data_IF_572914272189
#
_entry.id   IF_572914272189
#
_cell.length_a   1.000
_cell.length_b   1.000
_cell.length_c   1.000
_cell.angle_alpha   90.00
_cell.angle_beta   90.00
_cell.angle_gamma   90.00
#
_symmetry.space_group_name_H-M   'P 1'
#
loop_
_entity.id
_entity.type
_entity.pdbx_description
1 polymer ?
#
# COMPACT_ATOMS: atom_id res chain seq x y z
N UNK A 1 -12.02 -5.84 14.53
CA UNK A 1 -11.27 -5.26 13.59
C UNK A 1 -10.31 -4.58 14.38
N UNK A 2 -10.53 -3.79 15.16
CA UNK A 2 -9.88 -2.19 16.11
C UNK A 2 -9.43 -3.03 17.12
N UNK A 3 -10.14 -3.84 18.32
CA UNK A 3 -9.88 -4.60 18.84
C UNK A 3 -8.66 -5.64 18.73
N UNK A 4 -9.32 -6.36 17.88
CA UNK A 4 -7.64 -7.07 17.09
C UNK A 4 -6.50 -6.26 16.67
N UNK A 5 -6.73 -5.63 15.95
CA UNK A 5 -5.51 -4.23 15.86
C UNK A 5 -4.76 -3.84 17.26
N UNK A 6 -5.16 -3.25 18.18
CA UNK A 6 -4.53 -2.77 19.50
C UNK A 6 -3.90 -3.65 20.17
N UNK A 7 -4.88 -5.03 20.77
CA UNK A 7 -4.73 -6.32 21.71
C UNK A 7 -4.01 -7.27 21.08
N UNK A 8 -3.83 -7.61 20.01
CA UNK A 8 -3.50 -8.93 19.19
C UNK A 8 -2.46 -8.33 17.89
N UNK A 9 -1.57 -7.59 18.31
CA UNK A 9 -0.96 -6.95 17.46
C UNK A 9 0.06 -7.65 16.60
N UNK A 10 0.13 -9.27 16.61
CA UNK A 10 1.02 -10.02 16.04
C UNK A 10 0.38 -10.94 14.82
N UNK A 11 -1.07 -10.89 15.10
CA UNK A 11 -2.23 -11.60 14.60
C UNK A 11 -2.00 -11.15 12.74
N UNK A 12 -1.72 -10.01 12.28
CA UNK A 12 -1.85 -9.12 11.23
C UNK A 12 -0.77 -7.76 11.36
N UNK A 13 -0.76 -7.52 9.95
CA UNK A 13 -0.29 -6.07 9.72
C UNK A 13 -1.00 -4.76 9.82
N UNK A 14 -2.16 -5.49 8.42
CA UNK A 14 -3.08 -4.14 8.16
C UNK A 14 -4.40 -4.29 8.33
N UNK A 15 -5.30 -3.10 8.90
CA UNK A 15 -6.72 -3.43 9.35
C UNK A 15 -7.10 -2.49 8.38
N UNK A 16 -8.56 -3.07 8.32
CA UNK A 16 -9.86 -1.94 7.51
C UNK A 16 -11.25 -2.25 8.26
N UNK A 17 -11.27 -1.13 9.29
CA UNK A 17 -12.40 -0.91 10.08
C UNK A 17 -13.42 -0.35 9.67
N UNK A 18 -15.31 -0.75 8.83
CA UNK A 18 -15.87 -0.45 8.26
C UNK A 18 -16.66 0.06 9.30
N UNK A 19 -17.33 1.51 9.68
CA UNK A 19 -17.88 2.03 10.18
C UNK A 19 -18.45 0.90 11.54
N UNK A 20 -16.83 1.07 12.24
CA UNK A 20 -17.02 0.01 13.50
C UNK A 20 -17.83 0.41 14.72
N UNK A 21 -18.81 -0.64 15.09
CA UNK A 21 -19.21 0.05 16.73
C UNK A 21 -19.18 0.26 17.52
N UNK A 22 -17.94 1.43 17.94
CA UNK A 22 -17.27 1.87 18.49
C UNK A 22 -18.18 2.49 20.18
N UNK A 23 -19.81 2.77 19.77
CA UNK A 23 -20.34 3.00 20.53
C UNK A 23 -21.15 1.90 21.84
N UNK A 24 -20.63 0.68 20.96
CA UNK A 24 -21.08 -0.62 22.09
C UNK A 24 -20.31 -1.06 23.60
N UNK A 25 -21.43 -1.12 24.48
CA UNK A 25 -21.00 -1.80 26.03
C UNK A 25 -20.48 -0.17 26.50
N UNK A 26 -21.37 0.91 26.41
CA UNK A 26 -21.19 2.23 26.64
C UNK A 26 -19.63 2.45 26.08
N UNK A 27 -19.22 2.80 24.92
CA UNK A 27 -18.03 3.13 23.94
C UNK A 27 -16.51 2.38 24.91
N UNK A 28 -17.02 1.07 25.57
CA UNK A 28 -15.83 0.28 26.29
C UNK A 28 -14.31 0.58 24.96
N UNK A 29 -14.57 -0.47 24.27
CA UNK A 29 -13.32 -0.19 23.25
C UNK A 29 -12.80 1.02 22.67
N UNK A 30 -13.46 2.23 22.04
CA UNK A 30 -13.45 3.83 22.48
C UNK A 30 -12.14 3.85 23.81
N UNK A 31 -12.90 3.76 24.52
CA UNK A 31 -12.57 4.34 25.98
C UNK A 31 -11.16 3.36 26.55
N UNK A 32 -10.88 2.10 26.12
CA UNK A 32 -9.45 1.39 26.54
C UNK A 32 -8.56 1.86 25.62
N UNK A 33 -8.75 2.32 24.21
CA UNK A 33 -7.85 2.55 22.93
C UNK A 33 -6.85 3.51 23.37
N UNK A 34 -7.79 4.38 24.12
CA UNK A 34 -6.65 5.61 24.40
C UNK A 34 -5.23 5.49 24.88
N UNK A 35 -5.49 4.95 26.19
CA UNK A 35 -3.88 4.24 26.91
C UNK A 35 -3.05 3.33 25.80
N UNK A 36 -3.94 2.30 25.38
CA UNK A 36 -3.16 1.30 24.05
C UNK A 36 -2.21 1.57 23.17
N UNK A 37 -2.80 3.21 22.56
CA UNK A 37 -2.37 4.02 21.30
C UNK A 37 -1.28 4.98 21.93
N UNK A 38 -1.25 5.62 23.40
CA UNK A 38 -0.51 6.24 24.11
C UNK A 38 0.71 5.53 24.20
N UNK A 39 0.75 4.47 24.48
CA UNK A 39 1.68 3.83 25.78
C UNK A 39 2.48 2.92 24.83
N UNK A 40 1.77 2.11 23.68
CA UNK A 40 2.35 0.78 22.61
C UNK A 40 3.00 1.40 21.26
N UNK A 41 3.88 0.87 20.82
CA UNK A 41 4.72 0.62 19.23
C UNK A 41 3.61 -0.01 18.85
N UNK A 42 2.99 0.70 17.25
CA UNK A 42 2.31 0.24 16.36
C UNK A 42 3.57 -0.11 14.98
N UNK A 43 4.81 0.48 14.82
CA UNK A 43 5.51 0.44 14.19
C UNK A 43 5.14 -1.03 13.32
N UNK A 44 4.90 -0.74 11.46
CA UNK A 44 5.12 -1.83 10.51
C UNK A 44 3.50 -2.37 10.98
N UNK A 45 2.38 -1.25 11.70
CA UNK A 45 1.08 -1.61 11.74
C UNK A 45 0.43 -0.79 10.66
N UNK A 46 -0.83 -1.02 10.13
CA UNK A 46 -1.78 0.14 9.23
C UNK A 46 -3.06 -0.35 9.72
N UNK A 47 -4.09 1.21 10.08
CA UNK A 47 -5.42 0.84 10.45
C UNK A 47 -5.84 2.19 9.63
N UNK A 48 -6.87 1.42 9.19
CA UNK A 48 -7.98 2.24 8.10
C UNK A 48 -9.34 2.33 9.10
N UNK A 49 -9.94 3.49 9.02
CA UNK A 49 -11.52 3.61 9.65
C UNK A 49 -11.99 4.46 8.75
N UNK A 50 -13.89 3.80 8.63
CA UNK A 50 -14.39 4.45 7.85
C UNK A 50 -15.54 5.07 8.26
N UNK A 51 -16.47 5.84 7.78
CA UNK A 51 -17.43 6.11 8.37
C UNK A 51 -18.70 6.68 7.44
N UNK A 52 -19.73 5.97 7.45
CA UNK A 52 -20.87 6.42 6.27
C UNK A 52 -21.98 7.35 6.88
N UNK A 53 -22.07 8.16 5.31
CA UNK A 53 -23.17 8.61 6.13
C UNK A 53 -24.72 8.77 7.02
N UNK A 54 -25.01 7.35 6.46
CA UNK A 54 -26.32 6.78 7.22
C UNK A 54 -26.36 7.14 8.87
N UNK A 55 -25.13 7.21 9.35
CA UNK A 55 -24.98 7.24 10.69
C UNK A 55 -24.47 8.37 11.44
N UNK A 56 -24.60 9.63 10.75
CA UNK A 56 -24.83 11.10 10.85
C UNK A 56 -26.11 11.22 11.06
N UNK A 57 -27.11 11.59 10.01
CA UNK A 57 -28.31 11.33 9.69
C UNK A 57 -29.43 11.14 10.21
N UNK A 58 -29.38 9.79 11.48
CA UNK A 58 -30.51 9.29 11.50
C UNK A 58 -31.74 9.52 11.83
N UNK A 59 -31.58 10.97 12.53
CA UNK A 59 -32.70 11.10 12.68
C UNK A 59 -33.37 13.52 13.25
N UNK A 60 -31.82 13.62 12.16
CA UNK A 60 -32.31 15.39 12.34
C UNK A 60 -31.21 15.73 11.07
N UNK A 61 -31.37 15.80 9.63
CA UNK A 61 -30.94 16.42 9.11
C UNK A 61 -29.83 17.52 9.06
N UNK A 62 -29.96 18.83 10.21
CA UNK A 62 -29.24 19.40 10.21
C UNK A 62 -27.82 19.45 11.36
N UNK A 63 -27.60 18.09 11.37
CA UNK A 63 -26.20 17.06 11.91
C UNK A 63 -25.68 17.24 10.60
N UNK A 64 -24.50 17.76 10.85
CA UNK A 64 -23.09 17.43 9.80
C UNK A 64 -22.08 16.83 10.57
N UNK A 65 -20.99 16.87 10.04
CA UNK A 65 -19.62 16.60 10.34
C UNK A 65 -18.83 17.63 10.88
N UNK A 66 -19.49 19.04 10.98
CA UNK A 66 -18.95 20.39 11.78
C UNK A 66 -19.83 20.59 13.04
N UNK A 67 -20.66 19.94 13.57
CA UNK A 67 -21.77 20.52 14.57
C UNK A 67 -21.69 19.15 15.22
N UNK A 68 -21.76 17.43 15.05
CA UNK A 68 -21.98 16.27 15.20
C UNK A 68 -21.77 16.39 16.75
N UNK A 69 -20.37 16.65 16.94
CA UNK A 69 -19.33 16.18 18.28
C UNK A 69 -20.19 17.40 19.45
N UNK A 70 -21.09 18.16 18.78
CA UNK A 70 -21.80 19.35 19.60
C UNK A 70 -23.43 18.38 20.67
N UNK A 71 -24.09 17.22 19.64
CA UNK A 71 -25.07 16.66 19.99
C UNK A 71 -24.49 15.87 21.06
N UNK A 72 -25.31 15.56 21.90
CA UNK A 72 -25.46 15.03 22.53
C UNK A 72 -26.29 13.74 22.93
N UNK A 73 -27.37 13.16 22.05
CA UNK A 73 -28.01 12.29 21.70
C UNK A 73 -27.51 11.06 21.42
N UNK A 74 -28.30 9.92 21.57
CA UNK A 74 -27.66 8.68 21.79
C UNK A 74 -27.99 8.04 20.13
N UNK A 75 -29.02 8.86 19.22
CA UNK A 75 -28.92 9.03 17.55
C UNK A 75 -27.59 9.29 17.13
N UNK A 76 -27.06 10.10 17.33
CA UNK A 76 -25.32 10.24 16.95
C UNK A 76 -23.66 9.74 17.66
N UNK A 77 -24.28 9.08 18.79
CA UNK A 77 -23.46 8.29 19.24
C UNK A 77 -22.24 7.00 18.35
N UNK A 78 -22.69 6.49 18.01
CA UNK A 78 -22.26 5.86 16.88
C UNK A 78 -21.19 6.52 16.00
N UNK A 79 -21.74 7.90 15.53
CA UNK A 79 -20.67 8.48 14.52
C UNK A 79 -19.78 8.97 15.40
N UNK A 80 -20.28 9.61 16.46
CA UNK A 80 -19.47 10.73 17.19
C UNK A 80 -18.10 9.50 18.17
N UNK A 81 -18.87 8.35 18.21
CA UNK A 81 -17.44 7.48 18.81
C UNK A 81 -16.52 7.04 17.61
N UNK A 82 -17.29 6.85 16.53
CA UNK A 82 -15.39 6.67 15.58
C UNK A 82 -14.95 7.74 15.29
N UNK A 83 -15.58 9.05 15.22
CA UNK A 83 -14.91 10.10 15.15
C UNK A 83 -14.02 10.61 16.22
N UNK A 84 -14.61 10.03 17.41
CA UNK A 84 -13.87 10.55 18.35
C UNK A 84 -12.08 9.41 18.21
N UNK A 85 -12.59 8.72 18.13
CA UNK A 85 -11.99 7.52 18.55
C UNK A 85 -10.64 7.88 17.08
N UNK A 86 -11.01 8.18 16.06
CA UNK A 86 -10.67 8.48 14.90
C UNK A 86 -9.19 9.50 14.94
N UNK A 87 -9.67 10.75 15.28
CA UNK A 87 -9.18 12.06 15.98
C UNK A 87 -8.10 11.83 16.82
N UNK A 88 -8.32 10.62 17.83
CA UNK A 88 -7.16 10.19 18.52
C UNK A 88 -6.36 9.72 18.11
N UNK A 89 -6.68 8.79 17.39
CA UNK A 89 -5.82 7.74 16.96
C UNK A 89 -4.71 8.54 16.20
N UNK A 90 -5.22 9.93 15.50
CA UNK A 90 -4.05 10.74 14.54
C UNK A 90 -3.67 11.35 15.07
N UNK A 91 -3.98 11.83 16.67
CA UNK A 91 -2.93 12.33 17.08
C UNK A 91 -2.06 11.59 17.69
N UNK A 92 -1.59 10.27 17.49
CA UNK A 92 -0.94 9.61 17.78
C UNK A 92 0.26 9.24 17.26
N UNK A 93 0.27 10.23 16.20
CA UNK A 93 0.80 9.58 14.63
C UNK A 93 2.32 9.23 14.97
N UNK A 94 3.02 9.38 16.67
CA UNK A 94 4.36 8.95 16.72
C UNK A 94 4.52 7.43 17.19
N UNK A 95 3.63 6.72 17.95
CA UNK A 95 3.55 5.53 18.04
C UNK A 95 3.72 4.32 16.69
N UNK A 96 4.06 5.11 15.93
CA UNK A 96 4.37 4.21 14.38
C UNK A 96 3.25 3.51 14.06
N UNK A 97 1.65 3.75 14.17
CA UNK A 97 0.36 3.30 13.50
C UNK A 97 0.59 4.30 12.24
N UNK A 98 0.68 3.44 11.03
CA UNK A 98 -0.23 3.85 9.96
C UNK A 98 -1.54 4.17 9.48
N UNK A 99 -2.03 5.41 10.51
CA UNK A 99 -3.53 5.69 10.55
C UNK A 99 -4.35 6.51 9.73
N UNK A 100 -5.30 6.08 8.92
CA UNK A 100 -6.10 6.88 7.88
C UNK A 100 -7.50 6.80 8.16
N UNK A 101 -8.80 7.96 8.03
CA UNK A 101 -9.68 7.54 8.31
C UNK A 101 -10.44 8.15 7.33
N UNK A 102 -11.57 8.06 6.98
CA UNK A 102 -12.86 8.86 5.88
C UNK A 102 -13.92 8.76 6.15
N UNK A 103 -14.66 9.75 6.00
CA UNK A 103 -16.20 9.81 5.92
C UNK A 103 -16.62 9.94 4.39
N UNK A 104 -17.79 8.86 4.40
CA UNK A 104 -18.43 9.04 2.99
C UNK A 104 -19.26 9.52 2.69
N UNK A 105 -19.75 10.77 2.27
CA UNK A 105 -20.93 11.42 2.85
C UNK A 105 -22.20 11.19 1.71
N UNK A 106 -21.44 10.02 0.80
CA UNK A 106 -23.03 9.49 -0.27
C UNK A 106 -23.11 7.82 0.35
N UNK A 107 -22.42 7.54 1.03
CA UNK A 107 -22.81 6.16 0.90
C UNK A 107 -23.46 5.98 2.74
N UNK A 108 -24.01 4.82 2.50
CA UNK A 108 -24.88 4.05 3.51
C UNK A 108 -24.18 2.96 4.31
N UNK A 109 -24.17 2.39 5.22
CA UNK A 109 -23.81 1.45 6.09
C UNK A 109 -23.56 0.29 4.84
N UNK A 110 -24.55 -0.21 4.23
CA UNK A 110 -24.56 -1.02 3.09
C UNK A 110 -23.60 -0.93 1.93
N UNK A 111 -23.54 0.32 1.60
CA UNK A 111 -22.83 0.59 0.28
C UNK A 111 -21.68 1.02 0.63
N UNK A 112 -21.06 1.76 1.71
CA UNK A 112 -19.68 2.12 2.20
C UNK A 112 -18.48 1.09 2.48
N UNK A 113 -19.04 -0.27 2.35
CA UNK A 113 -17.49 -1.34 1.99
C UNK A 113 -17.06 -1.18 1.03
N UNK A 114 -17.84 -1.24 -0.46
CA UNK A 114 -16.83 -1.18 -1.53
C UNK A 114 -15.81 0.26 -1.93
N UNK A 115 -16.15 1.52 -1.43
CA UNK A 115 -15.39 2.42 -1.11
C UNK A 115 -13.88 2.40 0.14
N UNK A 116 -14.28 1.67 1.49
CA UNK A 116 -14.08 1.64 2.05
C UNK A 116 -12.41 0.54 2.11
N UNK A 117 -12.78 -0.68 1.47
CA UNK A 117 -12.18 -1.56 1.42
C UNK A 117 -11.06 -1.02 0.01
N UNK A 118 -11.38 -0.70 -0.63
CA UNK A 118 -10.30 0.30 -1.76
C UNK A 118 -9.44 1.31 -1.40
N UNK A 119 -9.58 2.30 -0.22
CA UNK A 119 -9.23 3.53 -0.01
C UNK A 119 -8.38 2.90 1.26
N UNK A 120 -8.58 1.88 1.90
CA UNK A 120 -8.11 1.16 2.80
C UNK A 120 -7.06 0.26 2.54
N UNK A 121 -6.74 -0.56 1.32
CA UNK A 121 -5.85 -1.57 0.67
C UNK A 121 -5.22 -0.06 -0.05
N UNK A 122 -5.39 1.12 -0.93
CA UNK A 122 -4.39 2.06 -1.16
C UNK A 122 -3.42 2.57 0.52
N UNK A 123 -4.31 2.81 1.33
CA UNK A 123 -3.59 3.19 2.74
C UNK A 123 -2.66 2.07 2.80
N UNK A 124 -2.89 1.25 3.14
CA UNK A 124 -2.08 0.01 3.86
C UNK A 124 -0.74 -0.34 2.80
N UNK A 125 -1.09 -0.27 1.53
CA UNK A 125 -0.04 -0.72 0.29
C UNK A 125 0.40 0.39 -0.45
N UNK A 126 0.32 1.38 0.12
CA UNK A 126 0.47 2.72 -0.57
C UNK A 126 2.16 2.41 -1.06
N UNK A 127 2.96 1.94 -0.15
CA UNK A 127 4.49 1.69 -0.57
C UNK A 127 4.89 1.09 -1.60
N UNK A 128 3.18 0.02 -1.90
CA UNK A 128 3.77 -0.87 -3.48
C UNK A 128 3.21 -0.33 -4.43
N UNK A 129 2.99 1.15 -4.31
CA UNK A 129 2.76 1.54 -6.07
C UNK A 129 4.36 1.77 -6.55
N UNK A 130 4.01 1.80 -7.81
CA UNK A 130 5.46 2.23 -8.65
C UNK A 130 5.35 3.47 -8.95
N UNK A 131 6.08 4.35 -8.48
CA UNK A 131 6.28 5.35 -9.15
C UNK A 131 7.35 5.42 -10.09
N UNK A 132 7.01 6.70 -11.08
CA UNK A 132 7.82 6.58 -12.21
C UNK A 132 7.84 5.37 -13.08
N UNK A 133 7.44 4.88 -13.15
CA UNK A 133 7.31 3.51 -14.07
C UNK A 133 7.21 4.14 -15.65
N UNK A 134 6.55 5.26 -16.01
CA UNK A 134 7.40 5.91 -17.42
C UNK A 134 8.71 6.15 -17.67
N UNK A 135 9.14 5.88 -16.73
CA UNK A 135 11.19 5.72 -16.78
C UNK A 135 11.70 4.48 -17.92
N UNK A 136 10.88 3.70 -17.58
CA UNK A 136 11.14 2.30 -18.07
C UNK A 136 11.06 2.71 -19.74
N UNK A 137 9.94 3.42 -20.60
CA UNK A 137 9.99 3.86 -21.56
C UNK A 137 10.61 5.17 -22.16
N UNK A 138 11.17 5.69 -21.25
CA UNK A 138 12.05 6.88 -21.80
C UNK A 138 13.03 6.80 -22.27
N UNK A 139 13.42 7.22 -23.48
CA UNK A 139 14.64 7.65 -23.94
C UNK A 139 15.23 7.81 -23.17
N UNK A 140 15.38 9.41 -23.23
CA UNK A 140 16.33 9.99 -22.47
C UNK A 140 16.66 9.53 -20.84
N UNK A 141 16.45 8.68 -20.23
CA UNK A 141 16.60 8.14 -18.69
C UNK A 141 17.62 7.45 -18.94
N UNK A 142 18.64 7.57 -18.24
CA UNK A 142 19.67 6.74 -17.75
C UNK A 142 19.71 5.65 -17.33
N UNK A 143 20.59 4.43 -17.84
CA UNK A 143 20.72 3.10 -17.41
C UNK A 143 20.92 2.90 -15.71
N UNK A 144 21.83 4.12 -15.60
CA UNK A 144 21.88 3.87 -13.88
C UNK A 144 21.00 4.17 -13.07
N UNK A 145 19.80 5.27 -13.50
CA UNK A 145 18.81 5.59 -12.64
C UNK A 145 17.75 4.64 -13.08
N UNK A 146 17.94 3.67 -14.22
CA UNK A 146 16.94 2.29 -13.94
C UNK A 146 16.89 1.21 -13.11
N UNK A 147 18.13 1.00 -13.34
CA UNK A 147 19.08 0.02 -12.18
C UNK A 147 18.14 0.36 -10.60
N UNK A 148 18.67 1.62 -10.18
CA UNK A 148 18.45 2.29 -9.43
C UNK A 148 16.82 2.07 -8.76
N UNK A 149 15.96 2.21 -9.81
CA UNK A 149 14.40 2.07 -9.80
C UNK A 149 14.36 0.92 -9.40
N UNK A 150 14.61 -0.12 -10.08
CA UNK A 150 14.59 -1.44 -9.58
C UNK A 150 15.09 -1.88 -8.24
N UNK A 151 16.29 -1.50 -7.73
CA UNK A 151 16.34 -1.41 -6.81
C UNK A 151 16.20 -1.52 -5.47
N UNK A 152 15.62 0.40 -5.58
CA UNK A 152 14.67 0.85 -4.52
C UNK A 152 13.19 -0.13 -4.49
N UNK A 153 12.95 -0.36 -5.35
CA UNK A 153 11.79 -1.43 -5.41
C UNK A 153 12.12 -2.57 -4.63
N UNK A 154 12.92 -3.47 -5.20
CA UNK A 154 13.23 -4.82 -4.41
C UNK A 154 13.42 -4.30 -2.96
N UNK A 155 14.20 -3.21 -2.67
CA UNK A 155 14.69 -3.08 -0.95
C UNK A 155 12.90 -2.48 -0.49
N UNK A 156 12.34 -1.69 -1.49
CA UNK A 156 11.07 -1.59 -0.47
C UNK A 156 9.68 -3.21 -0.43
N UNK A 157 10.31 -3.99 -1.44
CA UNK A 157 9.26 -5.06 -0.83
C UNK A 157 9.67 -5.99 0.03
N UNK A 158 11.12 -5.88 0.01
CA UNK A 158 12.13 -6.89 1.43
C UNK A 158 11.52 -6.28 2.64
N UNK A 159 11.82 -4.86 2.54
CA UNK A 159 11.35 -4.00 4.11
C UNK A 159 9.92 -4.56 4.55
N UNK A 160 8.81 -4.81 3.42
CA UNK A 160 7.40 -4.69 4.02
C UNK A 160 7.02 -6.26 4.42
N UNK A 161 7.74 -7.01 3.29
CA UNK A 161 7.23 -8.22 3.36
C UNK A 161 8.43 -9.32 4.48
N UNK A 162 9.66 -9.06 4.51
CA UNK A 162 10.49 -9.44 5.61
C UNK A 162 11.15 -10.33 4.98
N UNK A 163 10.98 -10.85 3.58
CA UNK A 163 11.71 -11.69 2.60
C UNK A 163 12.02 -11.22 1.19
N UNK A 164 13.42 -11.72 0.66
CA UNK A 164 14.00 -11.44 -0.87
C UNK A 164 12.67 -11.94 -1.64
N UNK A 165 12.11 -11.02 -2.78
CA UNK A 165 11.53 -11.16 -3.45
C UNK A 165 11.84 -10.54 -4.83
N UNK A 166 12.32 -10.64 -6.22
CA UNK A 166 11.79 -10.15 -7.74
C UNK A 166 11.22 -8.98 -7.31
N UNK A 167 12.27 -8.16 -7.32
CA UNK A 167 11.07 -6.32 -7.95
C UNK A 167 9.96 -6.74 -9.13
N UNK A 168 10.18 -7.26 -9.77
CA UNK A 168 9.25 -7.55 -11.05
C UNK A 168 9.41 -9.05 -11.39
N UNK A 169 8.54 -9.47 -12.25
CA UNK A 169 8.23 -10.94 -12.90
C UNK A 169 9.14 -10.77 -14.65
N UNK A 170 9.95 -12.10 -14.21
CA UNK A 170 10.71 -12.05 -15.41
C UNK A 170 10.59 -11.79 -16.77
N UNK A 171 8.71 -11.67 -17.40
CA UNK A 171 8.67 -11.35 -18.21
C UNK A 171 8.65 -9.81 -18.68
N UNK A 172 8.77 -8.95 -17.93
CA UNK A 172 8.81 -7.44 -17.49
C UNK A 172 10.26 -7.27 -18.28
N UNK A 173 11.22 -7.78 -17.33
CA UNK A 173 12.59 -7.38 -18.15
C UNK A 173 12.74 -8.04 -19.12
N UNK A 174 12.25 -9.65 -19.66
CA UNK A 174 12.77 -9.89 -21.15
C UNK A 174 12.01 -8.88 -21.72
N UNK A 175 10.77 -8.50 -21.71
CA UNK A 175 10.05 -7.27 -22.67
C UNK A 175 10.66 -5.97 -23.21
N UNK A 176 11.43 -5.37 -21.53
CA UNK A 176 11.99 -4.22 -21.28
C UNK A 176 13.45 -4.12 -22.10
N UNK A 177 13.86 -5.63 -22.49
CA UNK A 177 14.97 -5.92 -22.49
C UNK A 177 15.28 -6.16 -24.44
N UNK A 178 14.36 -6.64 -24.64
CA UNK A 178 14.00 -6.46 -26.19
C UNK A 178 13.47 -4.97 -26.89
N UNK A 179 12.60 -4.46 -25.80
CA UNK A 179 12.24 -2.87 -26.39
C UNK A 179 13.47 -2.32 -26.69
N UNK A 180 14.25 -2.06 -25.77
CA UNK A 180 15.59 -1.04 -25.88
C UNK A 180 16.50 -1.68 -26.73
N UNK A 181 16.47 -3.36 -27.10
CA UNK A 181 17.01 -3.22 -28.04
C UNK A 181 16.65 -3.25 -29.45
N UNK A 182 15.56 -3.18 -29.80
CA UNK A 182 14.97 -2.92 -30.95
C UNK A 182 14.92 -0.91 -31.15
N UNK A 183 15.10 -0.20 -29.97
CA UNK A 183 15.02 1.26 -30.21
C UNK A 183 16.62 1.23 -30.36
N UNK A 184 17.56 0.44 -30.27
CA UNK A 184 19.16 0.73 -29.80
C UNK A 184 19.47 1.26 -28.96
N UNK A 185 18.42 1.28 -28.07
CA UNK A 185 18.96 1.52 -26.79
C UNK A 185 20.00 0.46 -25.76
N UNK A 186 21.39 0.03 -26.42
CA UNK A 186 22.14 -1.34 -26.33
C UNK A 186 22.63 -1.35 -24.88
N UNK A 187 23.02 -0.47 -23.88
CA UNK A 187 23.16 -0.47 -22.70
C UNK A 187 21.99 -0.85 -22.25
N UNK A 188 21.07 -0.04 -21.92
CA UNK A 188 19.47 -0.45 -21.21
C UNK A 188 19.30 -2.04 -21.62
N UNK A 189 19.24 -2.32 -22.56
CA UNK A 189 19.10 -3.51 -23.19
C UNK A 189 20.00 -4.55 -22.21
N UNK A 190 21.04 -4.57 -22.40
CA UNK A 190 22.60 -5.59 -21.73
C UNK A 190 21.54 -5.47 -20.08
N UNK A 191 21.36 -4.02 -19.54
CA UNK A 191 20.97 -3.39 -17.92
C UNK A 191 19.96 -4.62 -17.77
N UNK A 192 18.60 -4.92 -18.70
CA UNK A 192 17.71 -5.65 -17.98
C UNK A 192 17.71 -7.01 -18.19
N UNK A 193 18.36 -7.45 -19.53
CA UNK A 193 18.98 -9.07 -19.72
C UNK A 193 19.52 -9.55 -18.41
N UNK A 194 20.84 -8.59 -17.44
CA UNK A 194 21.60 -8.93 -16.58
C UNK A 194 20.62 -8.99 -15.01
N UNK A 195 19.89 -8.04 -14.98
CA UNK A 195 19.05 -8.04 -13.89
C UNK A 195 17.73 -9.10 -14.33
N UNK A 196 17.25 -9.71 -15.51
CA UNK A 196 16.64 -10.71 -15.31
C UNK A 196 17.24 -11.84 -15.10
N UNK A 197 18.48 -12.06 -15.03
CA UNK A 197 19.20 -13.19 -14.99
C UNK A 197 19.94 -13.31 -12.92
N UNK A 198 20.12 -11.87 -12.89
CA UNK A 198 20.75 -12.08 -11.36
C UNK A 198 19.00 -12.23 -10.51
N UNK A 199 17.79 -11.82 -11.25
CA UNK A 199 16.67 -12.31 -9.85
C UNK A 199 16.05 -13.57 -10.76
N UNK A 200 16.49 -14.03 -11.55
CA UNK A 200 15.74 -15.44 -11.81
C UNK A 200 17.24 -16.12 -12.56
N UNK A 201 18.07 -16.85 -11.52
CA UNK A 201 19.27 -17.38 -11.96
C UNK A 201 18.67 -19.15 -12.47
N UNK A 202 18.00 -19.49 -12.22
CA UNK A 202 17.36 -20.73 -13.02
C UNK A 202 16.71 -20.84 -14.30
N UNK A 203 15.96 -19.22 -14.80
CA UNK A 203 15.55 -19.12 -16.30
C UNK A 203 16.48 -19.50 -17.21
N UNK A 204 15.88 -20.52 -17.78
CA UNK A 204 16.65 -20.39 -19.15
C UNK A 204 16.23 -19.48 -20.37
N UNK A 205 15.37 -18.89 -20.07
CA UNK A 205 14.36 -18.31 -21.32
C UNK A 205 15.27 -16.24 -20.84
N UNK A 206 16.17 -16.83 -19.19
CA UNK A 206 16.87 -15.35 -19.19
C UNK A 206 18.16 -15.22 -20.03
N UNK A 207 18.90 -16.83 -19.74
CA UNK A 207 19.86 -16.73 -20.85
C UNK A 207 19.57 -16.53 -21.93
N UNK A 208 18.68 -17.15 -22.34
CA UNK A 208 18.92 -17.22 -24.01
C UNK A 208 18.58 -15.81 -24.37
N UNK A 209 17.26 -14.97 -24.00
CA UNK A 209 17.51 -13.08 -24.03
C UNK A 209 18.73 -12.66 -24.18
N UNK A 210 19.47 -13.11 -22.66
CA UNK A 210 20.85 -12.19 -23.14
C UNK A 210 21.77 -12.88 -24.26
N UNK A 211 21.72 -14.19 -24.69
CA UNK A 211 22.26 -14.83 -25.55
C UNK A 211 22.31 -13.96 -27.38
N UNK A 212 20.84 -13.88 -27.47
CA UNK A 212 20.20 -12.91 -28.32
C UNK A 212 20.75 -11.42 -28.39
N UNK A 213 20.70 -10.98 -27.35
CA UNK A 213 21.64 -9.47 -26.94
C UNK A 213 23.04 -9.60 -27.81
N UNK A 214 24.08 -10.67 -27.14
CA UNK A 214 25.19 -10.60 -27.97
C UNK A 214 25.43 -11.12 -29.09
N UNK A 215 23.97 -11.77 -29.81
CA UNK A 215 24.05 -11.99 -31.37
C UNK A 215 23.72 -10.61 -31.81
N UNK A 216 22.81 -9.82 -31.48
CA UNK A 216 22.96 -8.60 -31.93
C UNK A 216 23.81 -7.76 -32.19
N UNK A 217 25.04 -8.06 -30.86
CA UNK A 217 26.44 -7.16 -31.33
C UNK A 217 27.31 -7.62 -31.50
N UNK A 218 27.25 -8.66 -32.45
CA UNK A 218 27.86 -9.88 -33.17
C UNK A 218 29.31 -10.41 -32.58
N UNK A 219 28.79 -10.67 -31.03
CA UNK A 219 29.67 -10.89 -29.82
C UNK A 219 29.35 -12.69 -30.01
N UNK A 220 29.18 -13.34 -30.75
CA UNK A 220 29.09 -14.63 -30.66
C UNK A 220 29.47 -15.76 -29.29
N UNK A 221 30.45 -15.38 -29.26
CA UNK A 221 31.54 -16.42 -28.14
C UNK A 221 30.72 -15.83 -26.68
N UNK A 222 30.47 -15.03 -26.75
CA UNK A 222 29.56 -14.64 -25.17
C UNK A 222 28.01 -15.39 -25.43
N UNK A 223 28.04 -15.31 -26.73
CA UNK A 223 26.14 -16.31 -26.45
C UNK A 223 26.00 -17.47 -26.05
N UNK A 224 27.31 -18.48 -26.31
CA UNK A 224 27.50 -19.58 -26.20
C UNK A 224 27.83 -19.99 -24.90
N UNK A 225 28.57 -19.54 -23.82
CA UNK A 225 29.20 -19.07 -22.78
C UNK A 225 28.12 -19.03 -21.83
#
# INVERSE_FOLDING_TARGET
>A
TINIALNYTDLFSNYIAIDPSLDWDNQKLMVQSKPILENNDFSGKSLYVSLSSASLHMQDESITMDNIMRDSSDYTLFARSIIEFSKFAESQAQNGLNFAWKHYPNDLHGTVPLPSIRDGLINAFEWYQLESFWKFNDFDTPTHELIELVESREKKLRDNFGYKTPPFDEELFNMLGYMALEMGQTNKSKAFFEMAIAYFPQSANAYDSMADYHISQNEKDKAIN
#
